data_IF_564584840514
#
_entry.id   IF_564584840514
#
_cell.length_a   1.000
_cell.length_b   1.000
_cell.length_c   1.000
_cell.angle_alpha   90.00
_cell.angle_beta   90.00
_cell.angle_gamma   90.00
#
_symmetry.space_group_name_H-M   'P 1'
#
loop_
_entity.id
_entity.type
_entity.pdbx_description
1 polymer ?
#
# COMPACT_ATOMS: atom_id res chain seq x y z
N UNK A 1 -2.28 -16.24 13.83
CA UNK A 1 -1.99 -15.52 12.50
C UNK A 1 -2.08 -13.86 13.06
N UNK A 2 -0.73 -13.12 13.20
CA UNK A 2 -0.17 -12.29 13.72
C UNK A 2 -1.18 -10.94 13.09
N UNK A 3 -2.49 -10.09 14.20
CA UNK A 3 -2.63 -9.24 13.59
C UNK A 3 -1.76 -8.03 14.31
N UNK A 4 -0.95 -7.93 13.90
CA UNK A 4 0.56 -6.99 13.69
C UNK A 4 -0.65 -5.91 13.90
N UNK A 5 -0.38 -5.18 14.79
CA UNK A 5 -1.00 -3.38 14.87
C UNK A 5 -0.15 -2.84 13.52
N UNK A 6 -1.07 -2.58 12.91
CA UNK A 6 0.01 -1.99 11.74
C UNK A 6 0.13 -0.55 12.53
N UNK A 7 1.55 -0.07 12.29
CA UNK A 7 2.14 1.28 12.57
C UNK A 7 2.50 1.50 11.51
N UNK A 8 2.49 3.14 11.56
CA UNK A 8 3.05 4.34 10.66
C UNK A 8 4.29 3.92 10.48
N UNK A 9 5.27 3.81 9.36
CA UNK A 9 6.38 3.22 8.75
C UNK A 9 6.50 1.85 8.02
N UNK A 10 5.15 1.36 8.85
CA UNK A 10 5.44 -0.04 7.94
C UNK A 10 4.93 -0.27 6.50
N UNK A 11 5.33 -1.11 5.71
CA UNK A 11 5.85 -1.72 4.83
C UNK A 11 4.33 -2.42 4.58
N UNK A 12 3.29 -2.15 3.20
CA UNK A 12 2.40 -2.68 3.20
C UNK A 12 1.81 -3.14 1.62
N UNK A 13 1.08 -4.14 1.79
CA UNK A 13 0.62 -4.75 0.42
C UNK A 13 -0.30 -4.54 0.53
N UNK A 14 -1.48 -3.60 -0.65
CA UNK A 14 -2.45 -3.99 -0.88
C UNK A 14 -2.85 -4.66 -2.42
N UNK A 15 -3.66 -5.47 -1.92
CA UNK A 15 -4.12 -6.61 -3.10
C UNK A 15 -5.33 -5.89 -3.92
N UNK A 16 -5.05 -5.28 -4.96
CA UNK A 16 -5.97 -4.16 -6.39
C UNK A 16 -6.26 -4.97 -7.81
N UNK A 17 -7.46 -5.06 -7.83
CA UNK A 17 -7.65 -5.67 -9.32
C UNK A 17 -7.51 -4.94 -10.25
N UNK A 18 -6.97 -5.04 -11.47
CA UNK A 18 -6.85 -4.53 -12.64
C UNK A 18 -8.08 -4.42 -13.62
N UNK A 19 -8.49 -3.43 -13.77
CA UNK A 19 -9.70 -3.34 -14.58
C UNK A 19 -8.94 -3.06 -16.52
N UNK A 20 -8.06 -2.10 -16.82
CA UNK A 20 -7.98 -1.62 -17.89
C UNK A 20 -6.54 -0.83 -17.80
N UNK A 21 -5.48 -1.36 -18.89
CA UNK A 21 -4.36 -0.27 -19.27
C UNK A 21 -4.95 1.36 -19.56
N UNK A 22 -4.59 2.29 -18.83
CA UNK A 22 -5.02 3.64 -19.47
C UNK A 22 -4.41 4.26 -20.15
N UNK A 23 -2.61 4.15 -20.03
CA UNK A 23 -1.85 4.70 -20.71
C UNK A 23 -0.34 3.51 -20.83
N UNK A 24 0.53 3.70 -21.61
CA UNK A 24 2.01 2.71 -21.42
C UNK A 24 2.45 2.66 -20.18
N UNK A 25 2.64 3.50 -19.52
CA UNK A 25 2.42 3.62 -17.49
C UNK A 25 1.67 3.80 -16.96
N UNK A 26 0.29 3.54 -16.78
CA UNK A 26 -0.27 3.77 -16.07
C UNK A 26 -1.82 2.49 -16.44
N UNK A 27 -1.75 1.79 -15.26
CA UNK A 27 -2.90 1.00 -14.70
C UNK A 27 -4.28 1.13 -14.05
N UNK A 28 -5.37 1.05 -14.56
CA UNK A 28 -6.50 1.59 -13.53
C UNK A 28 -6.79 0.53 -12.88
N UNK A 29 -6.76 0.89 -11.03
CA UNK A 29 -6.94 -0.47 -10.40
C UNK A 29 -8.27 0.01 -9.55
N UNK A 30 -8.71 -1.26 -9.55
CA UNK A 30 -9.86 -1.36 -8.59
C UNK A 30 -9.20 -2.14 -7.08
N UNK A 31 -9.13 -0.69 -6.14
CA UNK A 31 -8.77 -0.70 -4.73
C UNK A 31 -9.80 -1.59 -3.95
N UNK A 32 -10.15 -2.77 -3.30
CA UNK A 32 -10.77 -2.92 -2.35
C UNK A 32 -11.19 -1.65 -0.87
N UNK A 33 -12.66 -1.20 -0.54
CA UNK A 33 -12.65 0.10 -0.52
C UNK A 33 -12.67 1.08 -0.96
N UNK A 34 -12.41 1.52 -2.34
CA UNK A 34 -12.60 2.62 -3.44
C UNK A 34 -13.84 2.13 -4.16
N UNK A 35 -14.77 2.86 -4.33
CA UNK A 35 -15.84 2.89 -5.27
C UNK A 35 -15.41 3.35 -6.55
N UNK A 36 -14.33 4.37 -6.79
CA UNK A 36 -13.85 4.51 -7.94
C UNK A 36 -12.69 4.26 -8.39
N UNK A 37 -12.55 3.85 -9.71
CA UNK A 37 -10.96 3.31 -10.35
C UNK A 37 -10.20 4.13 -9.87
N UNK A 38 -8.56 3.68 -9.66
CA UNK A 38 -7.72 4.67 -8.95
C UNK A 38 -7.16 4.23 -10.21
N UNK A 39 -5.79 5.40 -11.26
CA UNK A 39 -4.94 5.41 -12.11
C UNK A 39 -3.48 5.31 -11.31
N UNK A 40 -3.08 3.97 -11.06
CA UNK A 40 -1.32 4.19 -10.59
C UNK A 40 -0.07 4.03 -12.09
N UNK A 41 0.82 4.43 -11.55
CA UNK A 41 1.90 3.94 -12.31
C UNK A 41 2.56 2.80 -12.09
N UNK A 42 2.07 1.98 -13.49
CA UNK A 42 2.51 0.57 -13.22
C UNK A 42 3.71 0.26 -14.88
N UNK A 43 4.17 -0.14 -14.89
CA UNK A 43 5.08 -0.20 -16.37
C UNK A 43 5.16 -1.39 -16.72
N UNK A 44 4.49 -2.40 -16.09
CA UNK A 44 4.43 -3.83 -16.06
C UNK A 44 4.30 -3.84 -17.48
N UNK A 45 4.59 -4.72 -18.17
CA UNK A 45 4.34 -5.03 -19.73
C UNK A 45 3.00 -5.54 -20.02
N UNK A 46 2.85 -6.86 -19.14
CA UNK A 46 2.06 -7.63 -19.25
C UNK A 46 0.73 -8.18 -18.34
N UNK A 47 0.00 -6.83 -18.46
CA UNK A 47 -0.73 -6.84 -17.61
C UNK A 47 -2.20 -7.08 -18.16
N UNK A 48 -3.03 -7.93 -17.76
CA UNK A 48 -4.45 -8.59 -18.55
C UNK A 48 -5.27 -7.65 -17.25
N UNK A 49 -6.64 -7.66 -17.50
CA UNK A 49 -7.75 -7.28 -16.83
C UNK A 49 -8.16 -8.39 -16.11
N UNK A 50 -8.79 -8.10 -15.26
CA UNK A 50 -8.76 -9.07 -14.01
C UNK A 50 -7.61 -9.74 -13.24
N UNK A 51 -6.17 -9.22 -13.82
CA UNK A 51 -5.13 -9.85 -12.53
C UNK A 51 -5.48 -8.80 -11.53
N UNK A 52 -4.80 -9.33 -10.12
CA UNK A 52 -4.53 -9.40 -8.68
C UNK A 52 -3.00 -8.51 -9.04
N UNK A 53 -2.44 -7.39 -8.54
CA UNK A 53 -1.47 -6.83 -8.30
C UNK A 53 -1.63 -6.51 -6.61
N UNK A 54 -0.37 -6.56 -6.52
CA UNK A 54 0.02 -6.07 -4.92
C UNK A 54 0.67 -4.56 -5.24
N UNK A 55 -0.19 -3.78 -4.61
CA UNK A 55 0.56 -2.51 -4.41
C UNK A 55 1.05 -2.10 -3.26
N UNK A 56 2.30 -2.35 -2.93
CA UNK A 56 3.38 -1.62 -2.14
C UNK A 56 3.89 -0.54 -1.99
N UNK A 57 3.58 -0.31 -0.70
CA UNK A 57 3.77 1.24 0.33
C UNK A 57 4.14 1.01 1.62
N UNK A 58 4.05 2.08 1.76
CA UNK A 58 4.75 2.60 3.25
C UNK A 58 3.33 3.25 3.91
N UNK A 59 3.34 2.73 4.92
CA UNK A 59 1.71 3.31 6.12
C UNK A 59 2.23 4.39 6.69
N UNK A 60 1.15 5.86 6.08
CA UNK A 60 1.38 7.37 6.52
C UNK A 60 0.86 7.49 7.81
N UNK A 61 -0.45 7.04 7.67
CA UNK A 61 -1.57 6.96 8.58
C UNK A 61 -2.19 5.89 9.08
N UNK A 62 -2.52 5.73 10.38
CA UNK A 62 -3.59 4.74 10.53
C UNK A 62 -4.47 5.41 11.73
N UNK A 63 -5.97 4.75 11.38
CA UNK A 63 -7.19 5.46 11.78
C UNK A 63 -7.58 3.91 12.45
N UNK A 64 -8.71 4.12 13.10
CA UNK A 64 -9.52 2.31 13.51
C UNK A 64 -9.84 2.02 12.96
N UNK A 65 -10.21 1.93 11.52
CA UNK A 65 -10.88 0.83 10.79
C UNK A 65 -10.03 1.19 9.30
N UNK A 66 -9.50 2.82 8.90
CA UNK A 66 -8.73 3.11 7.52
C UNK A 66 -7.41 2.93 7.99
N UNK A 67 -6.22 2.64 6.73
CA UNK A 67 -4.78 2.96 6.87
C UNK A 67 -4.46 3.92 5.49
N UNK A 68 -4.11 4.93 5.53
CA UNK A 68 -3.15 5.54 4.50
C UNK A 68 -1.77 5.05 3.87
N UNK A 69 -1.96 4.91 3.09
CA UNK A 69 -0.52 4.00 2.67
C UNK A 69 -0.19 5.30 1.32
N UNK A 70 1.09 5.66 1.20
CA UNK A 70 2.03 6.36 1.05
C UNK A 70 2.96 5.96 -0.14
N UNK A 71 3.29 6.33 -1.26
CA UNK A 71 3.95 5.85 -2.12
C UNK A 71 4.71 6.46 -3.32
N UNK A 72 5.09 6.33 -3.95
CA UNK A 72 5.36 7.02 -5.31
C UNK A 72 4.05 7.06 -6.25
N UNK A 73 3.59 7.94 -6.26
CA UNK A 73 1.98 7.78 -6.83
C UNK A 73 1.04 7.68 -5.84
N UNK A 74 1.29 6.93 -4.72
CA UNK A 74 0.31 5.90 -3.55
C UNK A 74 -0.06 6.73 -2.74
N UNK A 75 -1.40 7.63 -3.04
CA UNK A 75 -1.73 8.36 -2.04
C UNK A 75 -3.37 7.72 -1.38
N UNK A 76 -3.26 6.98 -1.01
CA UNK A 76 -4.77 5.64 -0.92
C UNK A 76 -4.83 5.63 0.53
N UNK A 77 -6.81 5.33 0.81
CA UNK A 77 -7.05 5.27 1.91
C UNK A 77 -7.96 3.90 1.93
N UNK A 78 -7.16 2.67 2.61
CA UNK A 78 -7.89 1.89 2.51
C UNK A 78 -8.45 1.32 3.88
N UNK A 79 -9.58 -0.08 3.95
CA UNK A 79 -9.72 -0.56 5.37
C UNK A 79 -8.80 -1.67 5.41
N UNK A 80 -8.10 -1.69 6.87
CA UNK A 80 -7.31 -2.42 7.54
C UNK A 80 -7.37 -3.46 7.37
N UNK A 81 -8.66 -4.86 7.02
CA UNK A 81 -8.71 -5.42 6.50
C UNK A 81 -8.10 -6.31 5.32
N UNK A 82 -8.10 -5.05 4.37
CA UNK A 82 -7.64 -5.31 3.04
C UNK A 82 -5.98 -5.36 2.41
N UNK A 83 -5.32 -4.69 3.78
CA UNK A 83 -3.95 -4.63 3.68
C UNK A 83 -3.52 -6.17 4.56
N UNK A 84 -2.23 -6.24 3.92
CA UNK A 84 -0.89 -7.24 4.04
C UNK A 84 0.59 -6.58 4.39
N UNK A 85 0.66 -6.94 5.89
CA UNK A 85 2.15 -6.26 6.30
C UNK A 85 3.07 -7.19 5.52
N UNK A 86 3.72 -6.42 4.60
CA UNK A 86 5.06 -7.42 3.74
C UNK A 86 6.72 -6.58 4.88
N UNK A 87 6.94 -5.85 5.46
CA UNK A 87 8.00 -5.63 6.28
C UNK A 87 7.67 -4.35 6.92
N UNK A 88 7.64 -5.11 8.52
CA UNK A 88 7.40 -4.14 9.65
C UNK A 88 8.14 -3.24 9.73
N UNK A 89 7.77 -2.12 10.62
CA UNK A 89 8.84 -1.16 10.84
C UNK A 89 9.43 -1.92 11.93
N UNK A 90 11.35 -2.04 11.93
CA UNK A 90 11.72 -1.89 13.47
C UNK A 90 12.37 -0.67 13.65
N UNK A 91 12.07 -0.04 14.47
CA UNK A 91 12.43 1.33 15.73
C UNK A 91 14.43 0.66 15.29
N UNK A 92 14.76 1.81 14.95
CA UNK A 92 16.52 1.69 14.55
C UNK A 92 17.07 1.10 16.70
N UNK A 93 17.66 0.09 16.94
CA UNK A 93 17.97 -0.02 18.54
C UNK A 93 18.98 1.35 18.58
N UNK A 94 18.59 2.21 18.87
CA UNK A 94 19.89 3.28 19.52
C UNK A 94 20.84 2.39 20.26
N UNK A 95 22.28 2.57 20.13
CA UNK A 95 23.37 2.29 20.66
C UNK A 95 24.16 3.10 21.44
N UNK A 96 23.60 4.55 20.84
CA UNK A 96 24.50 5.77 22.03
C UNK A 96 23.21 6.78 22.74
N UNK A 97 23.35 6.95 24.38
CA UNK A 97 22.74 7.89 24.40
C UNK A 97 22.87 8.83 23.87
N UNK A 98 22.14 9.88 23.95
CA UNK A 98 21.78 11.34 23.94
C UNK A 98 22.99 12.14 24.83
N UNK A 99 24.12 12.37 24.37
CA UNK A 99 24.98 13.13 24.96
C UNK A 99 24.43 14.80 25.04
N UNK A 100 24.32 15.16 25.93
CA UNK A 100 24.24 16.55 26.41
C UNK A 100 25.18 17.57 25.84
#
# INVERSE_FOLDING_TARGET
>A
MAKGTIKVGDEVAITATVRKRVTEDRISVLIPSYNQPHSIVDTTPNISSGQKIDLIGEVLRVDEETVTVGGKDLGITVKRSAVRIVTSHVAPKRTKPLVD
#
